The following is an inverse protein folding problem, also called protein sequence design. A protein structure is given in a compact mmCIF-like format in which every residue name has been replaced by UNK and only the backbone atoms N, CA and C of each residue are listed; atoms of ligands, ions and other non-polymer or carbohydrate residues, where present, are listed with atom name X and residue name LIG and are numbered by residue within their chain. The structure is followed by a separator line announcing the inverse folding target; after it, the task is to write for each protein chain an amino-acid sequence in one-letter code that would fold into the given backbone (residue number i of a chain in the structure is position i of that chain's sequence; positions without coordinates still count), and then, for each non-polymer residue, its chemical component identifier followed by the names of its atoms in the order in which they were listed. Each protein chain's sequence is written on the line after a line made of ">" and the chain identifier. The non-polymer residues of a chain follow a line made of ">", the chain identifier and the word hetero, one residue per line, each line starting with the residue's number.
data_IF_779922669426
#
_entry.id   IF_779922669426
#
_cell.length_a   1.000
_cell.length_b   1.000
_cell.length_c   1.000
_cell.angle_alpha   90.00
_cell.angle_beta   90.00
_cell.angle_gamma   90.00
#
_symmetry.space_group_name_H-M   'P 1'
#
loop_
_entity.id
_entity.type
_entity.pdbx_description
1 polymer ?
#
# COMPACT_ATOMS: atom_id res chain seq x y z
N UNK A 1 1.36 -3.40 16.31
CA UNK A 1 1.66 -2.84 15.72
C UNK A 1 1.26 -3.17 14.68
N UNK A 2 1.32 -2.11 13.52
CA UNK A 2 0.35 -3.37 11.96
C UNK A 2 1.83 -3.55 11.04
N UNK A 3 1.67 -4.69 10.71
CA UNK A 3 3.40 -5.16 9.69
C UNK A 3 2.93 -4.78 8.27
N UNK A 4 4.09 -3.80 8.11
CA UNK A 4 3.71 -3.42 6.81
C UNK A 4 4.78 -4.42 5.79
N UNK A 5 4.63 -4.51 5.09
CA UNK A 5 4.80 -5.41 4.13
C UNK A 5 5.08 -5.05 2.53
N UNK A 6 6.00 -5.15 2.05
CA UNK A 6 6.75 -4.87 0.59
C UNK A 6 6.22 -5.56 -0.90
N UNK A 7 4.98 -4.21 -1.28
CA UNK A 7 3.96 -4.87 -2.55
C UNK A 7 5.17 -5.95 -3.44
N UNK A 8 6.34 -5.31 -3.28
CA UNK A 8 7.07 -5.62 -4.82
C UNK A 8 7.68 -7.51 -4.05
N UNK A 9 8.14 -7.55 -3.02
CA UNK A 9 8.62 -8.81 -2.61
C UNK A 9 7.96 -9.31 -1.35
N UNK A 10 7.34 -8.62 -1.17
CA UNK A 10 6.64 -9.61 0.07
C UNK A 10 7.40 -9.44 1.68
N UNK A 11 8.38 -8.69 1.70
CA UNK A 11 9.21 -9.08 2.62
C UNK A 11 8.94 -7.75 3.66
N UNK A 12 9.04 -7.81 5.12
CA UNK A 12 8.62 -7.01 5.81
C UNK A 12 9.71 -6.23 6.00
N UNK A 13 8.31 -4.35 6.17
CA UNK A 13 9.43 -3.16 6.35
C UNK A 13 9.57 -3.12 7.38
N UNK A 14 11.26 -3.09 8.12
CA UNK A 14 11.34 -2.43 9.34
C UNK A 14 11.80 -1.10 9.38
N UNK A 15 12.49 -0.13 8.70
CA UNK A 15 12.02 1.25 8.54
C UNK A 15 11.00 1.89 7.34
N UNK A 16 10.26 2.41 8.17
CA UNK A 16 9.04 3.38 7.58
C UNK A 16 9.57 4.66 6.48
N UNK A 17 10.83 4.76 6.78
CA UNK A 17 11.34 6.25 6.13
C UNK A 17 12.05 5.74 4.76
N UNK A 18 12.43 4.42 4.60
CA UNK A 18 12.45 3.86 3.03
C UNK A 18 11.20 3.31 2.67
N UNK A 19 10.19 3.54 2.28
CA UNK A 19 8.79 3.26 2.25
C UNK A 19 8.39 4.51 0.84
N UNK A 20 7.96 3.74 -0.35
CA UNK A 20 7.60 4.70 -1.21
C UNK A 20 6.01 3.77 -1.33
N UNK A 21 5.24 5.26 -0.93
CA UNK A 21 3.85 5.06 -1.35
C UNK A 21 3.42 4.83 -2.53
N UNK A 22 2.97 4.26 -3.11
CA UNK A 22 2.30 4.17 -4.70
C UNK A 22 0.94 4.21 -4.77
N UNK A 23 -0.04 5.08 -5.54
CA UNK A 23 -1.45 4.68 -5.97
C UNK A 23 -1.52 3.11 -5.96
N UNK A 24 -2.52 2.91 -5.26
CA UNK A 24 -2.98 0.93 -5.71
C UNK A 24 -3.72 1.07 -7.36
N UNK A 25 -2.91 0.16 -8.17
CA UNK A 25 -3.74 0.02 -9.85
C UNK A 25 -3.99 -1.64 -9.67
N UNK A 26 -5.08 -1.28 -10.88
CA UNK A 26 -5.66 -2.60 -10.45
C UNK A 26 -4.41 -3.78 -11.81
N UNK A 27 -3.93 -2.97 -12.07
CA UNK A 27 -2.75 -4.12 -13.11
C UNK A 27 -1.52 -4.61 -11.80
N UNK A 28 -1.80 -4.21 -10.63
CA UNK A 28 -0.17 -4.86 -10.16
C UNK A 28 -0.89 -5.38 -9.18
N UNK A 29 -0.40 -7.38 -9.00
CA UNK A 29 -0.54 -8.68 -8.33
C UNK A 29 0.50 -7.55 -6.77
N UNK A 30 0.03 -7.33 -6.19
CA UNK A 30 1.06 -8.19 -4.77
C UNK A 30 1.92 -8.86 -4.88
N UNK A 31 3.19 -9.16 -4.07
CA UNK A 31 3.70 -10.75 -3.65
C UNK A 31 2.84 -10.74 -1.96
N UNK A 32 3.17 -12.15 -2.05
CA UNK A 32 2.87 -12.33 -0.59
C UNK A 32 3.47 -12.36 0.37
N UNK A 33 2.77 -11.77 1.35
CA UNK A 33 3.31 -10.92 2.62
C UNK A 33 4.46 -11.92 3.32
N UNK A 34 5.44 -11.96 3.59
CA UNK A 34 6.36 -13.17 4.45
C UNK A 34 7.22 -12.57 5.48
N UNK A 35 7.87 -13.15 6.71
CA UNK A 35 8.46 -12.93 7.84
C UNK A 35 9.59 -12.28 7.80
N UNK A 36 10.34 -12.41 6.27
CA UNK A 36 11.86 -11.60 6.08
C UNK A 36 12.05 -10.79 5.50
N UNK A 37 13.28 -9.89 5.64
CA UNK A 37 13.28 -8.40 6.01
C UNK A 37 13.31 -7.92 4.59
N UNK A 38 12.74 -7.32 4.11
CA UNK A 38 11.97 -6.59 2.95
C UNK A 38 14.00 -6.06 2.21
N UNK A 39 14.29 -6.43 1.00
CA UNK A 39 16.10 -5.87 0.54
C UNK A 39 15.38 -4.75 -0.55
N UNK A 40 14.52 -4.23 -0.51
CA UNK A 40 14.14 -3.15 -1.33
C UNK A 40 14.87 -1.68 -1.08
N UNK A 41 15.12 -1.37 -1.48
CA UNK A 41 15.17 0.04 -1.61
C UNK A 41 14.90 0.98 -2.69
N UNK A 42 13.46 2.40 -2.26
CA UNK A 42 12.61 2.26 -1.63
C UNK A 42 12.05 0.64 -1.78
N UNK A 43 11.68 0.76 -0.50
CA UNK A 43 10.53 -0.66 -0.17
C UNK A 43 9.16 0.10 -0.75
N UNK A 44 8.30 -0.63 -1.82
CA UNK A 44 6.79 -0.56 -2.37
C UNK A 44 5.76 -0.78 -1.93
N UNK A 45 4.75 0.22 -1.04
CA UNK A 45 3.58 0.04 -0.30
C UNK A 45 2.91 0.37 -1.32
N UNK A 46 1.77 -0.07 -1.74
CA UNK A 46 0.42 0.47 -2.42
C UNK A 46 -0.43 0.47 -1.66
N UNK A 47 -1.14 1.63 -1.63
CA UNK A 47 -2.51 1.85 -0.92
C UNK A 47 -1.65 3.69 0.08
N UNK A 48 -2.92 4.33 0.77
CA UNK A 48 -2.76 4.86 1.44
C UNK A 48 -1.88 4.85 2.72
N UNK A 49 -1.18 6.10 3.12
CA UNK A 49 -0.25 6.19 4.34
C UNK A 49 -1.40 6.09 5.28
N UNK A 50 -1.19 5.79 6.73
CA UNK A 50 -2.23 5.51 7.81
C UNK A 50 -2.62 7.17 8.04
N UNK A 51 -3.71 7.40 8.19
CA UNK A 51 -4.16 8.66 8.27
C UNK A 51 -4.62 9.29 6.76
N UNK A 52 -4.71 8.99 5.93
CA UNK A 52 -5.14 9.28 4.73
C UNK A 52 -6.45 9.03 4.47
N UNK A 53 -6.93 7.94 4.89
CA UNK A 53 -8.79 8.13 5.09
C UNK A 53 -9.62 9.28 5.85
N UNK A 54 -8.82 9.64 6.53
CA UNK A 54 -9.29 11.11 7.06
C UNK A 54 -9.66 11.98 6.16
N UNK A 55 -9.01 12.06 4.99
CA UNK A 55 -9.14 13.37 4.41
C UNK A 55 -10.53 13.36 3.20
N UNK A 56 -11.73 14.74 3.42
CA UNK A 56 -13.10 14.30 2.95
C UNK A 56 -12.55 14.40 1.87
N UNK A 57 -11.37 14.99 0.56
CA UNK A 57 -11.34 15.25 -0.68
C UNK A 57 -11.30 14.47 -1.50
N UNK A 58 -10.92 13.31 -1.44
CA UNK A 58 -11.06 12.09 -2.59
C UNK A 58 -12.22 11.23 -2.98
N UNK A 59 -12.25 11.60 -3.94
CA UNK A 59 -13.30 10.76 -4.33
C UNK A 59 -13.14 9.32 -4.40
N UNK A 60 -13.80 8.68 -3.02
CA UNK A 60 -13.91 7.19 -2.86
C UNK A 60 -14.38 7.05 -4.39
N UNK A 61 -13.57 6.13 -5.49
CA UNK A 61 -13.75 4.68 -6.09
C UNK A 61 -14.07 3.54 -5.52
N UNK A 62 -15.48 4.10 -4.95
CA UNK A 62 -16.34 3.14 -4.70
C UNK A 62 -17.05 3.13 -6.46
N UNK A 63 -16.45 2.01 -6.95
CA UNK A 63 -17.50 1.78 -7.78
C UNK A 63 -18.86 1.53 -7.67
N UNK A 64 -19.52 2.35 -7.30
CA UNK A 64 -20.99 2.45 -6.83
C UNK A 64 -21.48 2.86 -8.34
N UNK A 65 -21.44 1.72 -9.26
CA UNK A 65 -22.20 2.26 -10.26
C UNK A 65 -23.83 3.19 -10.02
N UNK A 66 -23.41 4.00 -10.00
CA UNK A 66 -24.76 4.64 -10.77
C UNK A 66 -25.98 4.10 -10.76
N UNK A 67 -27.50 3.96 -10.03
CA UNK A 67 -28.20 5.14 -9.84
C UNK A 67 -28.84 4.80 -11.21
N UNK A 68 -30.12 6.21 -11.53
CA UNK A 68 -30.94 6.61 -10.47
C UNK A 68 -32.22 5.66 -10.09
#
# INVERSE_FOLDING_TARGET
>A
MQETHCHVCGGRITDPATVSYRLASSAVVPAAPHSTLCPCTPAIVYGPPAGYMSWPGLPIKLDAGSGP
#
